data_IF_973546826877
#
_entry.id   IF_973546826877
#
_cell.length_a   1.000
_cell.length_b   1.000
_cell.length_c   1.000
_cell.angle_alpha   90.00
_cell.angle_beta   90.00
_cell.angle_gamma   90.00
#
_symmetry.space_group_name_H-M   'P 1'
#
loop_
_entity.id
_entity.type
_entity.pdbx_description
1 polymer ?
#
# COMPACT_ATOMS: atom_id res chain seq x y z
N UNK A 1 47.30 -52.82 -49.44
CA UNK A 1 45.78 -53.02 -49.66
C UNK A 1 45.38 -52.35 -48.19
N UNK A 2 43.98 -51.91 -48.06
CA UNK A 2 43.10 -50.96 -47.20
C UNK A 2 43.74 -49.76 -45.96
N UNK A 3 43.10 -48.60 -46.63
CA UNK A 3 42.07 -48.40 -45.44
C UNK A 3 40.86 -48.57 -45.53
N UNK A 4 39.58 -48.49 -44.37
CA UNK A 4 39.68 -47.26 -43.07
C UNK A 4 38.99 -47.66 -41.72
N UNK A 5 38.96 -46.90 -41.07
CA UNK A 5 38.21 -47.19 -40.07
C UNK A 5 38.33 -46.32 -38.48
N UNK A 6 37.76 -44.87 -38.53
CA UNK A 6 37.56 -44.12 -37.82
C UNK A 6 37.22 -44.50 -36.35
N UNK A 7 38.15 -43.89 -35.05
CA UNK A 7 37.58 -43.76 -34.35
C UNK A 7 38.22 -42.07 -33.15
N UNK A 8 37.40 -41.62 -32.96
CA UNK A 8 36.90 -40.53 -32.20
C UNK A 8 38.28 -39.33 -31.47
N UNK A 9 38.52 -38.08 -31.70
CA UNK A 9 39.17 -37.51 -30.82
C UNK A 9 38.83 -36.93 -29.55
N UNK A 10 39.73 -37.90 -28.78
CA UNK A 10 40.23 -37.34 -27.13
C UNK A 10 41.50 -36.59 -26.92
N UNK A 11 41.57 -35.24 -27.06
CA UNK A 11 42.72 -35.06 -26.82
C UNK A 11 43.49 -34.70 -25.10
N UNK A 12 44.27 -35.12 -23.95
CA UNK A 12 43.92 -35.16 -22.77
C UNK A 12 44.35 -33.77 -22.60
N UNK A 13 43.94 -32.76 -21.56
CA UNK A 13 44.13 -32.03 -21.10
C UNK A 13 44.90 -31.91 -19.79
N UNK A 14 46.74 -31.64 -19.99
CA UNK A 14 47.46 -31.88 -18.98
C UNK A 14 48.04 -31.06 -18.20
N UNK A 15 48.73 -31.10 -17.06
CA UNK A 15 47.96 -31.03 -15.27
C UNK A 15 48.40 -29.58 -15.02
N UNK A 16 47.82 -29.24 -14.14
CA UNK A 16 47.96 -27.91 -13.06
C UNK A 16 49.74 -27.87 -13.25
N UNK A 17 50.12 -26.26 -13.14
CA UNK A 17 51.14 -26.10 -11.82
C UNK A 17 50.67 -25.08 -10.51
N UNK A 18 51.07 -25.30 -9.22
CA UNK A 18 50.29 -25.37 -7.90
C UNK A 18 51.38 -23.93 -7.94
N UNK A 19 50.29 -23.00 -7.03
CA UNK A 19 51.10 -22.16 -6.37
C UNK A 19 49.89 -21.41 -5.69
N UNK A 20 49.96 -22.40 -4.53
CA UNK A 20 48.63 -21.07 -3.43
C UNK A 20 49.07 -19.58 -2.76
N UNK A 21 48.41 -18.16 -3.04
CA UNK A 21 48.33 -17.86 -1.52
C UNK A 21 47.57 -18.61 -0.62
N UNK A 22 47.85 -18.92 0.44
CA UNK A 22 47.59 -19.04 1.75
C UNK A 22 46.38 -17.54 2.56
N UNK A 23 45.60 -17.69 1.54
CA UNK A 23 44.78 -16.28 2.44
C UNK A 23 44.65 -16.93 4.09
N UNK A 24 45.88 -16.22 4.79
CA UNK A 24 45.44 -16.14 5.74
C UNK A 24 44.04 -15.73 6.65
N UNK A 25 42.88 -16.44 7.10
CA UNK A 25 41.78 -16.37 7.57
C UNK A 25 42.56 -15.20 8.73
N UNK A 26 42.22 -13.70 8.07
CA UNK A 26 42.17 -12.72 9.14
C UNK A 26 41.02 -13.39 10.17
N UNK A 27 41.14 -13.64 11.18
CA UNK A 27 39.95 -13.12 12.06
C UNK A 27 39.56 -11.72 11.95
N UNK A 28 38.58 -11.35 11.53
CA UNK A 28 38.05 -10.10 11.17
C UNK A 28 37.33 -9.81 12.58
N UNK A 29 37.63 -8.47 13.28
CA UNK A 29 37.21 -8.48 14.84
C UNK A 29 35.39 -8.57 14.34
N UNK A 30 35.23 -10.02 14.89
CA UNK A 30 33.44 -9.57 15.20
C UNK A 30 32.83 -8.51 15.61
N UNK A 31 32.63 -7.59 14.81
CA UNK A 31 31.94 -6.74 15.00
C UNK A 31 30.62 -6.63 15.95
N UNK A 32 30.92 -6.38 16.88
CA UNK A 32 29.63 -7.09 18.06
C UNK A 32 28.66 -6.88 17.24
N UNK A 33 28.06 -8.08 16.82
CA UNK A 33 26.23 -8.74 16.53
C UNK A 33 25.64 -7.58 17.85
N UNK A 34 25.20 -6.51 17.27
CA UNK A 34 25.20 -5.12 18.23
C UNK A 34 23.28 -5.81 17.77
N UNK A 35 22.17 -6.51 18.89
CA UNK A 35 21.64 -6.89 18.49
C UNK A 35 20.37 -5.81 18.40
N UNK A 36 20.28 -5.03 17.36
CA UNK A 36 19.64 -4.01 16.71
C UNK A 36 18.10 -4.30 16.18
N UNK A 37 17.74 -5.34 17.62
CA UNK A 37 15.97 -5.37 18.07
C UNK A 37 15.71 -3.62 18.09
N UNK A 38 15.77 -2.79 16.84
CA UNK A 38 15.47 -1.20 17.33
C UNK A 38 13.82 -1.59 16.78
N UNK A 39 12.95 -2.27 17.94
CA UNK A 39 11.75 -1.96 17.47
C UNK A 39 11.43 -0.26 17.88
N UNK A 40 11.84 0.36 16.97
CA UNK A 40 11.74 2.17 17.02
C UNK A 40 10.81 2.44 16.95
N UNK A 41 10.12 3.35 18.03
CA UNK A 41 9.24 4.13 18.17
C UNK A 41 8.25 4.68 16.69
N UNK A 42 8.83 4.89 15.93
CA UNK A 42 8.29 4.97 14.74
C UNK A 42 8.37 4.17 13.44
N UNK A 43 8.97 2.60 13.73
CA UNK A 43 7.93 1.59 13.43
C UNK A 43 7.00 1.05 14.67
N UNK A 44 6.54 1.14 15.40
CA UNK A 44 5.73 0.49 15.90
C UNK A 44 4.58 1.76 15.71
N UNK A 45 4.77 3.38 15.32
CA UNK A 45 4.19 4.04 15.01
C UNK A 45 3.10 3.62 13.40
N UNK A 46 3.94 3.54 13.11
CA UNK A 46 3.89 3.32 11.05
C UNK A 46 2.60 1.76 11.16
N UNK A 47 3.15 0.87 12.20
CA UNK A 47 2.55 -0.12 12.16
C UNK A 47 1.01 0.37 12.74
N UNK A 48 0.49 0.75 13.72
CA UNK A 48 -0.69 1.48 14.47
C UNK A 48 -0.94 2.38 13.23
N UNK A 49 -0.75 3.14 12.78
CA UNK A 49 -1.33 4.00 11.38
C UNK A 49 -1.90 3.02 10.82
N UNK A 50 -1.00 1.91 9.75
CA UNK A 50 -1.41 1.29 8.89
C UNK A 50 -2.75 -0.10 9.47
N UNK A 51 -2.27 -0.34 10.66
CA UNK A 51 -3.80 -0.64 11.02
C UNK A 51 -5.20 0.13 11.52
N UNK A 52 -4.83 0.93 11.71
CA UNK A 52 -6.18 2.11 12.09
C UNK A 52 -6.36 2.45 10.31
N UNK A 53 -5.54 2.51 9.47
CA UNK A 53 -6.30 3.14 7.91
C UNK A 53 -7.12 1.46 7.19
N UNK A 54 -6.70 0.20 7.65
CA UNK A 54 -7.25 -0.79 7.56
C UNK A 54 -8.11 -0.62 7.93
N UNK A 55 -8.80 -0.49 9.36
CA UNK A 55 -10.12 -0.77 10.35
C UNK A 55 -10.78 0.40 9.68
N UNK A 56 -10.21 1.52 9.27
CA UNK A 56 -11.40 2.43 8.84
C UNK A 56 -11.98 2.47 7.20
N UNK A 57 -11.06 1.18 6.36
CA UNK A 57 -11.15 1.27 4.90
C UNK A 57 -12.20 -0.01 4.84
N UNK A 58 -12.17 -1.07 6.39
CA UNK A 58 -13.30 -1.62 5.95
C UNK A 58 -14.14 -1.18 6.48
N UNK A 59 -14.65 -0.49 7.13
CA UNK A 59 -15.61 0.25 7.96
C UNK A 59 -16.38 0.82 6.68
N UNK A 60 -15.39 1.51 5.70
CA UNK A 60 -15.75 2.14 4.32
C UNK A 60 -16.36 1.47 3.58
N UNK A 61 -15.61 0.24 3.77
CA UNK A 61 -16.41 -0.58 2.57
C UNK A 61 -17.92 -1.54 2.93
N UNK A 62 -17.74 -1.85 4.35
CA UNK A 62 -18.99 -2.26 4.56
C UNK A 62 -20.55 -1.06 4.36
N UNK A 63 -20.32 -0.04 4.81
CA UNK A 63 -21.23 1.40 4.37
C UNK A 63 -20.96 2.00 3.31
N UNK A 64 -19.93 1.52 1.93
CA UNK A 64 -20.32 1.68 0.56
C UNK A 64 -20.91 0.59 0.41
N UNK A 65 -21.16 -1.16 0.56
CA UNK A 65 -22.28 -2.05 -0.24
C UNK A 65 -23.20 -2.20 0.65
N UNK A 66 -23.58 -1.83 2.10
CA UNK A 66 -24.72 -1.83 2.57
C UNK A 66 -25.58 -0.86 3.12
N UNK A 67 -24.88 0.60 3.22
CA UNK A 67 -25.58 1.66 3.22
C UNK A 67 -26.33 2.56 3.19
N UNK A 68 -27.14 1.91 1.58
CA UNK A 68 -28.69 2.33 1.43
C UNK A 68 -29.95 1.26 2.08
N UNK A 69 -30.04 1.38 2.99
CA UNK A 69 -31.07 0.77 3.89
C UNK A 69 -30.84 -0.91 3.64
N UNK A 70 -29.31 -1.56 3.66
CA UNK A 70 -29.16 -2.90 2.97
C UNK A 70 -28.78 -3.02 1.87
N UNK A 71 -29.04 -2.32 1.22
CA UNK A 71 -28.36 -2.38 -0.48
C UNK A 71 -27.47 -1.25 -0.66
N UNK A 72 -26.94 -1.12 -2.15
CA UNK A 72 -25.54 -0.77 -2.56
C UNK A 72 -25.46 0.93 -2.36
N UNK A 73 -24.94 1.49 -1.85
CA UNK A 73 -24.84 3.36 -1.53
C UNK A 73 -24.32 3.69 -2.81
N UNK A 74 -23.25 3.36 -2.99
CA UNK A 74 -22.20 3.99 -4.22
C UNK A 74 -21.23 5.48 -3.73
N UNK A 75 -20.73 5.48 -4.81
CA UNK A 75 -20.21 7.05 -4.71
C UNK A 75 -20.29 7.40 -6.28
N UNK A 76 -21.51 8.73 -6.11
CA UNK A 76 -21.47 9.03 -7.09
C UNK A 76 -22.80 8.16 -8.03
N UNK A 77 -23.59 9.75 -8.56
CA UNK A 77 -24.90 9.56 -9.59
C UNK A 77 -24.97 11.29 -10.08
N UNK A 78 -25.84 11.27 -11.01
CA UNK A 78 -26.72 12.55 -11.68
C UNK A 78 -27.30 12.84 -10.15
N UNK A 79 -26.97 14.04 -9.52
CA UNK A 79 -27.86 14.81 -8.64
C UNK A 79 -29.52 14.86 -8.91
N UNK A 80 -29.94 15.25 -10.35
CA UNK A 80 -30.91 15.10 -11.14
C UNK A 80 -31.41 13.94 -11.76
N UNK A 81 -32.75 13.26 -11.46
CA UNK A 81 -32.98 11.80 -12.03
C UNK A 81 -33.46 12.21 -13.34
N UNK A 82 -33.25 13.09 -14.13
CA UNK A 82 -33.30 13.63 -15.57
C UNK A 82 -31.82 13.40 -16.45
N UNK A 83 -30.53 13.17 -15.45
CA UNK A 83 -29.56 13.05 -16.38
C UNK A 83 -29.03 11.35 -16.27
N UNK A 84 -27.97 11.19 -16.81
CA UNK A 84 -27.64 9.99 -17.24
C UNK A 84 -26.66 9.66 -16.48
N UNK A 85 -26.94 8.36 -15.50
CA UNK A 85 -25.93 7.95 -14.62
C UNK A 85 -24.46 7.33 -15.28
N UNK A 86 -23.28 8.20 -14.83
CA UNK A 86 -22.33 7.35 -15.46
C UNK A 86 -21.95 6.62 -14.44
N UNK A 87 -21.08 5.40 -14.54
CA UNK A 87 -20.78 4.59 -13.61
C UNK A 87 -19.30 4.95 -13.17
N UNK A 88 -18.61 6.13 -13.74
CA UNK A 88 -17.02 6.13 -13.00
C UNK A 88 -16.56 6.47 -11.96
N UNK A 89 -17.68 7.11 -12.02
CA UNK A 89 -16.78 7.97 -10.10
C UNK A 89 -17.15 6.16 -9.04
N UNK A 90 -18.12 5.85 -9.32
CA UNK A 90 -18.44 4.32 -8.55
C UNK A 90 -17.03 3.75 -8.78
N UNK A 91 -16.69 3.07 -10.56
CA UNK A 91 -15.88 2.64 -10.64
C UNK A 91 -14.05 3.20 -9.88
N UNK A 92 -13.84 4.30 -9.99
CA UNK A 92 -12.96 4.72 -9.12
C UNK A 92 -12.81 4.65 -7.83
N UNK A 93 -14.06 4.67 -7.39
CA UNK A 93 -14.50 4.40 -5.54
C UNK A 93 -13.93 2.80 -5.75
N UNK A 94 -14.57 2.27 -5.94
CA UNK A 94 -14.54 0.51 -5.72
C UNK A 94 -12.95 0.39 -5.91
N UNK A 95 -11.94 0.75 -7.31
CA UNK A 95 -10.84 0.44 -7.26
C UNK A 95 -9.74 1.20 -6.05
N UNK A 96 -10.36 2.74 -5.63
CA UNK A 96 -9.69 3.10 -4.27
C UNK A 96 -10.10 2.18 -2.74
N UNK A 97 -11.28 1.78 -2.83
CA UNK A 97 -11.23 1.22 -1.68
C UNK A 97 -10.90 -0.34 -1.42
N UNK A 98 -10.88 -1.12 -2.15
CA UNK A 98 -10.45 -2.23 -2.49
C UNK A 98 -9.04 -2.39 -2.55
N UNK A 99 -8.52 -1.51 -3.82
CA UNK A 99 -6.85 -1.55 -4.17
C UNK A 99 -6.18 -1.24 -2.95
N UNK A 100 -6.09 -0.13 -2.06
CA UNK A 100 -5.57 0.52 -0.69
C UNK A 100 -6.10 -0.56 0.43
N UNK A 101 -6.67 -1.42 0.43
CA UNK A 101 -7.34 -2.48 1.16
C UNK A 101 -6.37 -4.09 1.17
N UNK A 102 -6.23 -4.16 0.04
CA UNK A 102 -5.68 -5.27 -0.45
C UNK A 102 -3.84 -4.54 -0.28
N UNK A 103 -3.24 -3.27 -0.77
CA UNK A 103 -1.95 -3.00 -0.64
C UNK A 103 -1.86 -2.68 0.84
N UNK A 104 -2.24 -1.91 1.05
CA UNK A 104 -1.89 -1.75 3.02
C UNK A 104 -1.91 -3.01 3.96
N UNK A 105 -2.46 -4.20 3.77
CA UNK A 105 -2.54 -5.31 4.01
C UNK A 105 -1.76 -6.07 3.92
N UNK A 106 -1.39 -6.09 2.71
CA UNK A 106 0.54 -6.64 1.93
C UNK A 106 1.23 -5.75 3.05
N UNK A 107 1.47 -4.75 2.59
CA UNK A 107 2.19 -3.44 3.34
C UNK A 107 2.37 -4.03 5.19
N UNK A 108 1.48 -3.97 5.79
CA UNK A 108 1.19 -4.40 7.32
C UNK A 108 1.71 -5.60 7.09
N UNK A 109 1.58 -6.79 6.71
CA UNK A 109 2.38 -8.27 6.71
C UNK A 109 3.48 -7.89 6.52
N UNK A 110 4.18 -6.82 5.53
CA UNK A 110 5.39 -7.60 4.60
C UNK A 110 5.98 -6.44 5.81
N UNK A 111 5.44 -5.35 7.07
CA UNK A 111 6.23 -4.45 7.84
C UNK A 111 6.32 -5.54 9.48
N UNK A 112 5.45 -6.31 9.56
CA UNK A 112 5.54 -7.63 10.75
C UNK A 112 6.73 -8.51 10.36
N UNK A 113 6.37 -9.14 9.47
CA UNK A 113 7.67 -10.28 8.77
C UNK A 113 9.11 -9.85 8.23
N UNK A 114 8.87 -8.50 7.51
CA UNK A 114 10.35 -8.38 6.89
C UNK A 114 11.28 -7.93 7.24
N UNK A 115 12.65 -7.33 6.81
CA UNK A 115 14.04 -6.71 7.39
C UNK A 115 14.00 -5.34 7.23
N UNK A 116 14.68 -5.09 7.98
CA UNK A 116 14.66 -3.25 8.33
C UNK A 116 14.96 -2.78 7.06
N UNK A 117 15.14 -3.55 5.76
CA UNK A 117 15.93 -2.97 4.61
C UNK A 117 13.84 -2.70 3.77
N UNK A 118 13.14 -3.67 3.84
CA UNK A 118 12.43 -4.36 3.44
C UNK A 118 11.28 -2.87 4.26
N UNK A 119 10.94 -2.39 5.47
CA UNK A 119 10.36 -1.49 5.89
C UNK A 119 10.48 0.08 5.33
N UNK A 120 11.75 0.12 4.82
CA UNK A 120 11.96 1.53 4.03
C UNK A 120 12.25 1.86 2.58
N UNK A 121 10.58 1.14 1.94
CA UNK A 121 10.74 0.84 0.85
C UNK A 121 10.36 2.01 0.13
N UNK A 122 11.18 2.50 -0.76
CA UNK A 122 10.29 4.13 -1.66
C UNK A 122 8.83 3.89 -2.18
N UNK A 123 8.66 2.65 -2.58
CA UNK A 123 7.52 2.16 -3.23
C UNK A 123 6.22 2.65 -1.94
N UNK A 124 6.48 2.05 -0.74
CA UNK A 124 5.39 2.44 0.36
C UNK A 124 4.88 3.63 0.44
N UNK A 125 6.32 5.02 0.35
CA UNK A 125 6.27 6.33 0.49
C UNK A 125 5.12 7.09 -0.50
N UNK A 126 5.70 6.54 -1.43
CA UNK A 126 5.06 6.85 -3.55
C UNK A 126 3.36 6.59 -2.98
N UNK A 127 2.93 4.85 -2.57
CA UNK A 127 1.52 4.75 -2.76
C UNK A 127 0.78 5.48 -1.46
N UNK A 128 1.54 5.96 -0.32
CA UNK A 128 0.70 6.43 0.62
C UNK A 128 0.71 7.96 0.72
N UNK A 129 1.93 8.73 -0.81
CA UNK A 129 1.33 9.59 -1.22
C UNK A 129 0.15 9.84 -2.51
N UNK A 130 0.00 8.87 -2.78
CA UNK A 130 -0.62 8.30 -3.96
C UNK A 130 -2.30 8.21 -3.34
N UNK A 131 -2.32 7.24 -2.16
CA UNK A 131 -3.44 7.29 -1.49
C UNK A 131 -3.28 8.49 -0.67
N UNK A 132 -3.15 9.11 -0.42
CA UNK A 132 -3.86 10.66 0.29
C UNK A 132 -4.63 11.15 -1.63
N UNK A 133 -3.91 11.31 -2.28
CA UNK A 133 -5.08 12.45 -3.21
C UNK A 133 -6.16 11.04 -3.66
N UNK A 134 -5.92 10.02 -3.53
CA UNK A 134 -6.70 9.15 -4.60
C UNK A 134 -8.26 9.31 -3.22
N UNK A 135 -8.40 8.85 -1.93
CA UNK A 135 -9.10 8.83 -1.17
C UNK A 135 -9.67 10.14 -0.11
N UNK A 136 -8.76 11.74 -0.47
CA UNK A 136 -9.20 12.86 -0.70
C UNK A 136 -10.40 12.86 -1.69
N UNK A 137 -10.07 12.60 -3.29
CA UNK A 137 -10.55 12.60 -4.28
C UNK A 137 -12.08 12.18 -4.10
N UNK A 138 -11.83 10.86 -3.88
CA UNK A 138 -12.71 10.01 -3.51
C UNK A 138 -13.90 10.51 -2.48
N UNK A 139 -13.39 10.63 -1.65
CA UNK A 139 -14.09 11.46 -0.30
C UNK A 139 -14.90 12.61 -0.57
N UNK A 140 -14.10 13.60 -1.62
CA UNK A 140 -15.15 15.03 -1.54
C UNK A 140 -16.30 14.50 -2.60
N UNK A 141 -16.01 13.24 -3.77
CA UNK A 141 -16.78 13.05 -4.68
C UNK A 141 -18.24 12.71 -3.96
N UNK A 142 -17.72 11.94 -2.99
CA UNK A 142 -18.72 11.22 -2.07
C UNK A 142 -19.58 12.31 -1.11
N UNK A 143 -18.83 13.25 -0.52
CA UNK A 143 -18.88 14.17 0.20
C UNK A 143 -20.11 15.27 -0.81
N UNK A 144 -19.24 15.28 -1.49
CA UNK A 144 -20.37 16.26 -2.86
C UNK A 144 -21.57 15.68 -3.22
N UNK A 145 -21.75 14.51 -3.85
CA UNK A 145 -22.68 13.65 -4.19
C UNK A 145 -24.01 13.43 -3.14
N UNK A 146 -23.45 13.06 -1.97
CA UNK A 146 -24.58 12.67 -0.64
C UNK A 146 -24.58 14.06 -0.43
N UNK A 147 -24.22 15.13 -0.17
CA UNK A 147 -24.87 16.54 0.32
C UNK A 147 -26.10 17.13 -0.39
N UNK A 148 -25.71 16.92 -1.91
CA UNK A 148 -26.61 17.09 -2.49
C UNK A 148 -28.46 16.21 -2.85
N UNK A 149 -28.03 15.24 -2.31
CA UNK A 149 -28.84 13.89 -2.40
C UNK A 149 -30.77 14.33 -2.17
N UNK A 150 -31.24 13.92 -2.70
CA UNK A 150 -32.83 14.24 -2.06
C UNK A 150 -33.47 13.14 -2.71
N UNK A 151 -34.54 12.26 -1.80
CA UNK A 151 -35.10 11.42 -1.78
C UNK A 151 -36.75 11.74 -3.38
N UNK A 152 -37.07 10.80 -3.75
CA UNK A 152 -37.75 11.10 -4.93
C UNK A 152 -39.34 11.74 -4.09
N UNK A 153 -39.67 11.31 -3.28
CA UNK A 153 -41.16 11.24 -2.84
C UNK A 153 -41.08 11.99 -1.52
N UNK A 154 -40.54 12.67 -0.87
CA UNK A 154 -40.57 13.70 0.44
C UNK A 154 -38.98 14.67 0.55
N UNK A 155 -39.52 16.03 0.43
CA UNK A 155 -38.81 16.90 0.74
C UNK A 155 -38.19 16.73 2.01
N UNK A 156 -37.61 15.64 2.50
CA UNK A 156 -36.85 15.40 3.56
C UNK A 156 -35.52 15.72 3.78
N UNK A 157 -34.82 16.53 4.11
CA UNK A 157 -33.53 16.77 3.96
C UNK A 157 -32.40 15.46 4.90
N UNK A 158 -33.38 15.37 5.71
CA UNK A 158 -32.24 13.90 6.89
C UNK A 158 -32.96 12.66 6.25
N UNK A 159 -32.49 11.76 5.75
CA UNK A 159 -32.68 10.39 5.30
C UNK A 159 -31.51 9.44 5.77
N UNK A 160 -31.79 8.31 6.11
CA UNK A 160 -30.57 7.27 6.84
C UNK A 160 -29.35 7.29 5.22
N UNK A 161 -30.07 7.39 4.18
CA UNK A 161 -29.05 6.80 3.26
C UNK A 161 -27.80 7.97 2.64
N UNK A 162 -28.91 9.41 3.22
CA UNK A 162 -27.78 9.91 3.48
C UNK A 162 -26.95 10.99 4.06
N UNK A 163 -27.58 10.49 5.26
CA UNK A 163 -26.24 10.21 6.06
C UNK A 163 -25.46 9.14 6.30
N UNK A 164 -25.83 8.43 6.04
CA UNK A 164 -24.66 6.73 5.59
C UNK A 164 -23.40 7.75 4.52
N UNK A 165 -24.23 7.90 3.69
CA UNK A 165 -23.41 8.45 2.41
C UNK A 165 -22.16 9.38 2.63
N UNK A 166 -22.80 10.89 3.38
CA UNK A 166 -21.68 11.88 4.09
C UNK A 166 -21.50 10.90 5.35
N UNK A 167 -21.22 10.18 6.49
CA UNK A 167 -20.60 9.24 6.95
C UNK A 167 -19.69 8.60 6.23
N UNK A 168 -19.28 7.81 5.36
CA UNK A 168 -18.87 7.43 3.91
C UNK A 168 -17.81 8.34 3.42
N UNK A 169 -18.23 9.21 3.00
CA UNK A 169 -17.15 10.35 2.20
C UNK A 169 -16.26 10.98 3.69
N UNK A 170 -16.85 11.41 4.59
CA UNK A 170 -16.15 11.68 5.83
C UNK A 170 -15.11 10.62 6.17
N UNK A 171 -15.16 9.50 6.22
CA UNK A 171 -14.30 8.48 6.35
C UNK A 171 -13.13 8.62 5.78
N UNK A 172 -13.73 8.45 4.11
CA UNK A 172 -12.53 8.62 3.01
C UNK A 172 -11.38 9.64 3.42
N UNK A 173 -11.72 10.94 3.72
CA UNK A 173 -11.13 11.85 3.83
C UNK A 173 -10.45 12.01 5.48
N UNK A 174 -10.94 11.36 6.32
CA UNK A 174 -9.94 10.67 7.43
C UNK A 174 -9.08 10.19 6.87
N UNK A 175 -9.36 9.02 6.20
CA UNK A 175 -8.46 7.92 5.96
C UNK A 175 -7.42 8.99 5.02
N UNK A 176 -7.80 9.51 3.98
CA UNK A 176 -6.83 10.17 3.42
C UNK A 176 -5.68 11.57 4.26
N UNK A 177 -6.23 11.45 5.41
CA UNK A 177 -5.42 12.68 6.19
C UNK A 177 -4.36 11.27 6.36
N UNK A 178 -4.94 10.08 6.83
CA UNK A 178 -4.40 8.97 7.31
C UNK A 178 -3.11 8.88 6.50
N UNK A 179 -3.11 8.65 5.30
CA UNK A 179 -2.11 8.56 4.53
C UNK A 179 -1.24 9.26 4.05
N UNK A 180 -1.21 10.67 4.58
CA UNK A 180 -0.55 12.14 4.46
C UNK A 180 0.24 11.89 5.77
N UNK A 181 -0.75 11.25 6.66
CA UNK A 181 0.61 11.42 7.95
C UNK A 181 1.61 10.52 8.34
N UNK A 182 1.56 9.10 7.09
CA UNK A 182 2.15 7.90 7.11
C UNK A 182 3.41 8.56 5.92
N UNK A 183 2.60 9.32 5.10
CA UNK A 183 3.68 9.74 3.80
C UNK A 183 4.97 11.03 4.82
N UNK A 184 4.17 11.48 5.74
CA UNK A 184 5.37 12.53 5.96
C UNK A 184 6.39 12.10 7.10
N UNK A 185 5.92 10.89 8.17
CA UNK A 185 6.52 10.22 8.39
C UNK A 185 7.77 9.32 8.08
N UNK A 186 7.32 8.44 6.90
CA UNK A 186 8.06 7.89 6.07
C UNK A 186 9.02 8.57 5.53
N UNK A 187 9.28 10.14 5.32
CA UNK A 187 9.78 11.05 4.88
C UNK A 187 10.98 11.58 6.16
N UNK A 188 10.38 11.87 6.98
CA UNK A 188 11.40 12.31 8.12
C UNK A 188 11.74 10.96 8.75
N UNK A 189 11.68 9.76 8.55
CA UNK A 189 13.02 8.41 8.81
C UNK A 189 13.84 8.72 7.82
N UNK A 190 13.24 8.38 6.15
CA UNK A 190 14.59 9.03 5.25
C UNK A 190 15.36 10.18 5.49
N UNK A 191 14.90 11.19 6.11
CA UNK A 191 15.85 12.45 6.22
C UNK A 191 16.81 12.43 7.51
N UNK A 192 16.45 11.41 8.18
CA UNK A 192 17.37 11.29 9.27
C UNK A 192 18.68 10.34 9.23
N UNK A 193 18.07 9.45 8.92
CA UNK A 193 18.95 8.59 8.35
C UNK A 193 19.95 8.60 7.51
N UNK A 194 19.48 9.76 6.33
CA UNK A 194 20.75 10.51 5.24
C UNK A 194 21.57 11.10 6.32
N UNK A 195 21.02 12.29 7.69
CA UNK A 195 22.24 13.11 8.08
C UNK A 195 22.75 11.90 9.18
N UNK A 196 22.39 10.89 9.26
CA UNK A 196 23.15 9.67 10.26
C UNK A 196 24.49 8.95 9.40
N UNK A 197 24.62 9.40 8.20
CA UNK A 197 25.48 8.74 7.48
C UNK A 197 26.52 9.63 7.43
N UNK A 198 26.50 10.63 7.89
CA UNK A 198 27.45 11.86 7.08
C UNK A 198 27.91 12.42 9.32
#
# INVERSE_FOLDING_TARGET
>A
PSHPGLKAVFRPFHPYPRSFPFFTVGTDPEFPEHPDKMVSAETIGSIFIKVFKLALNLVVLIIYRTGYGGDFLGVGGTWNLNEEKSPDAEIVASGVFVGFFIYTSVQLITFCFGTTKLKRELSDTIMNVVGTFMWIAVGGTALHYWHGFQPEYDFQQITSERTAGLAMGSLCVVNGALYLGDSVLAFIHYAKHENSKY
#
